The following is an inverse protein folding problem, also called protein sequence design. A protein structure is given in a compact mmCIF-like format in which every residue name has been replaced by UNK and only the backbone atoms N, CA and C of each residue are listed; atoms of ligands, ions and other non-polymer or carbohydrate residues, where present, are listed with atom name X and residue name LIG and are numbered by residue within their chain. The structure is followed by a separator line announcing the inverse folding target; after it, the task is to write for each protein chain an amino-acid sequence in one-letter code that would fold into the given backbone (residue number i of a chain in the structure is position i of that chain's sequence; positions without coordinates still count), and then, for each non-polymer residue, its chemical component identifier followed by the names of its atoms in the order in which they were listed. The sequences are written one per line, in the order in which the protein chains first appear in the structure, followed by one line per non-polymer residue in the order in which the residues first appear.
data_IF_469941308316
#
_entry.id   IF_469941308316
#
_cell.length_a   1.000
_cell.length_b   1.000
_cell.length_c   1.000
_cell.angle_alpha   90.00
_cell.angle_beta   90.00
_cell.angle_gamma   90.00
#
_symmetry.space_group_name_H-M   'P 1'
#
loop_
_entity.id
_entity.type
_entity.pdbx_description
1 polymer ?
#
# COMPACT_ATOMS: atom_id res chain seq x y z
N UNK A 1 -7.19 11.08 20.13
CA UNK A 1 -6.80 11.24 18.34
C UNK A 1 -6.42 9.72 18.56
N UNK A 2 -7.37 9.14 17.67
CA UNK A 2 -6.88 7.55 17.35
C UNK A 2 -6.02 7.32 16.50
N UNK A 3 -4.30 6.83 16.65
CA UNK A 3 -3.71 6.54 15.24
C UNK A 3 -3.87 5.21 14.66
N UNK A 4 -4.48 5.61 13.35
CA UNK A 4 -5.39 4.15 12.76
C UNK A 4 -4.64 3.82 11.45
N UNK A 5 -4.05 2.65 10.79
CA UNK A 5 -3.32 2.34 10.05
C UNK A 5 -4.22 1.73 8.85
N UNK A 6 -3.88 2.23 7.50
CA UNK A 6 -4.75 1.84 6.43
C UNK A 6 -4.01 1.13 5.93
N UNK A 7 -4.23 -0.02 5.03
CA UNK A 7 -3.41 -1.10 4.70
C UNK A 7 -4.13 -1.34 3.38
N UNK A 8 -3.74 -1.38 2.32
CA UNK A 8 -3.85 -1.14 1.09
C UNK A 8 -3.62 -2.41 0.14
N UNK A 9 -4.85 -3.31 -0.15
CA UNK A 9 -4.51 -4.64 -0.61
C UNK A 9 -4.04 -4.52 -2.17
N UNK A 10 -3.27 -4.84 -2.91
CA UNK A 10 -2.60 -5.38 -4.22
C UNK A 10 -2.56 -6.94 -4.55
N UNK A 11 -3.65 -7.65 -3.24
CA UNK A 11 -3.72 -8.97 -3.87
C UNK A 11 -2.68 -10.14 -2.52
N UNK A 12 -1.75 -9.38 -2.46
CA UNK A 12 -0.90 -10.44 -1.58
C UNK A 12 -1.78 -11.30 -0.88
N UNK A 13 -1.06 -12.76 -0.68
CA UNK A 13 -1.28 -13.66 0.55
C UNK A 13 -1.17 -13.83 1.94
N UNK A 14 -0.27 -12.23 2.16
CA UNK A 14 0.35 -11.95 3.10
C UNK A 14 -0.44 -10.77 4.08
N UNK A 15 -1.49 -10.09 3.36
CA UNK A 15 -2.01 -8.79 3.69
C UNK A 15 -2.66 -9.07 5.38
N UNK A 16 -3.24 -9.92 5.14
CA UNK A 16 -4.38 -10.29 6.68
C UNK A 16 -2.87 -10.81 7.84
N UNK A 17 -1.75 -11.29 7.63
CA UNK A 17 -0.68 -11.49 8.55
C UNK A 17 -0.13 -9.87 8.61
N UNK A 18 -0.02 -9.09 7.62
CA UNK A 18 0.20 -7.31 8.07
C UNK A 18 -0.48 -6.62 8.96
N UNK A 19 -1.99 -6.93 8.74
CA UNK A 19 -3.11 -6.48 9.25
C UNK A 19 -2.71 -7.16 11.19
N UNK A 20 -2.85 -8.31 11.07
CA UNK A 20 -2.27 -9.03 12.54
C UNK A 20 -1.25 -8.72 13.18
N UNK A 21 0.25 -8.44 12.51
CA UNK A 21 1.09 -8.17 13.53
C UNK A 21 1.00 -6.14 13.97
N UNK A 22 0.15 -5.46 13.28
CA UNK A 22 -0.42 -4.46 13.57
C UNK A 22 -1.15 -4.29 14.39
N UNK A 23 -2.14 -5.53 14.47
CA UNK A 23 -3.00 -5.31 15.53
C UNK A 23 -2.27 -5.59 17.11
N UNK A 24 -1.26 -6.60 16.53
CA UNK A 24 -0.67 -7.28 17.74
C UNK A 24 0.09 -6.02 18.75
N UNK A 25 0.24 -4.68 17.74
CA UNK A 25 1.04 -4.08 18.37
C UNK A 25 0.29 -2.81 19.20
N UNK A 26 -1.18 -2.98 19.20
CA UNK A 26 -2.09 -2.51 19.85
C UNK A 26 -2.60 -1.04 18.76
N UNK A 27 -2.39 -1.60 17.58
CA UNK A 27 -2.23 -0.39 16.94
C UNK A 27 -3.94 -0.80 16.02
N UNK A 28 -4.90 0.26 15.83
CA UNK A 28 -6.22 -0.23 15.12
C UNK A 28 -5.69 -0.46 13.94
N UNK A 29 -6.42 -1.30 12.58
CA UNK A 29 -6.28 -0.73 11.23
C UNK A 29 -7.32 -1.72 10.57
N UNK A 30 -7.48 -0.88 9.35
CA UNK A 30 -8.37 -1.41 8.26
C UNK A 30 -7.61 -2.02 6.81
N UNK A 31 -7.70 -3.22 6.46
CA UNK A 31 -7.71 -3.57 4.99
C UNK A 31 -8.80 -3.07 3.64
N UNK A 32 -8.14 -2.35 3.07
CA UNK A 32 -9.22 -2.20 1.67
C UNK A 32 -8.33 -2.40 0.47
N UNK A 33 -8.93 -2.41 -0.73
CA UNK A 33 -8.29 -2.91 -1.96
C UNK A 33 -7.38 -1.92 -2.31
N UNK A 34 -6.11 -1.96 -3.47
CA UNK A 34 -5.47 -0.76 -3.82
C UNK A 34 -6.10 0.49 -4.48
N UNK A 35 -7.91 -0.06 -4.71
CA UNK A 35 -8.42 0.95 -5.91
C UNK A 35 -9.34 1.32 -5.16
N UNK A 36 -9.32 1.79 -4.03
CA UNK A 36 -10.14 2.81 -3.46
C UNK A 36 -10.24 4.39 -3.65
N UNK A 37 -11.05 4.95 -3.70
CA UNK A 37 -10.97 6.17 -3.98
C UNK A 37 -10.39 7.22 -3.20
N UNK A 38 -9.94 8.19 -3.86
CA UNK A 38 -9.63 9.27 -3.53
C UNK A 38 -10.19 9.84 -2.05
N UNK A 39 -11.29 9.62 -2.23
CA UNK A 39 -12.22 10.66 -0.98
C UNK A 39 -12.12 9.55 0.12
N UNK A 40 -12.23 8.34 -0.57
CA UNK A 40 -12.15 7.45 0.64
C UNK A 40 -11.24 7.67 1.97
N UNK A 41 -9.94 7.97 1.40
CA UNK A 41 -8.46 7.93 2.16
C UNK A 41 -8.47 9.02 3.06
N UNK A 42 -8.91 10.23 2.24
CA UNK A 42 -9.05 11.58 2.97
C UNK A 42 -10.13 11.85 4.17
N UNK A 43 -10.96 10.79 3.71
CA UNK A 43 -12.62 10.36 4.91
C UNK A 43 -11.63 9.58 6.24
N UNK A 44 -10.67 8.77 5.43
CA UNK A 44 -10.54 7.52 6.33
C UNK A 44 -9.53 8.38 7.05
N UNK A 45 -8.33 9.59 6.74
CA UNK A 45 -7.58 9.76 7.67
C UNK A 45 -6.38 9.29 8.56
N UNK A 46 -6.05 8.72 7.89
CA UNK A 46 -4.71 7.51 8.47
C UNK A 46 -3.94 8.56 9.20
N UNK A 47 -2.93 7.57 10.34
CA UNK A 47 -1.67 8.36 10.61
C UNK A 47 -0.96 7.63 10.09
N UNK A 48 -1.06 6.43 9.40
CA UNK A 48 0.12 5.59 8.53
C UNK A 48 -1.06 4.78 7.55
N UNK A 49 0.19 4.57 6.30
CA UNK A 49 -0.56 3.49 4.83
C UNK A 49 0.83 2.86 4.74
N UNK A 50 -0.05 1.35 4.84
CA UNK A 50 0.71 0.14 4.02
C UNK A 50 0.31 -0.43 2.71
N UNK A 51 1.38 -0.56 1.80
CA UNK A 51 1.07 -0.94 0.50
C UNK A 51 1.30 -2.43 0.81
N UNK A 52 0.15 -3.00 0.36
CA UNK A 52 0.78 -4.75 0.63
C UNK A 52 1.31 -5.00 -0.18
N UNK A 53 1.96 -6.66 -0.63
CA UNK A 53 2.48 -7.35 -1.73
C UNK A 53 1.64 -7.20 -2.40
N UNK A 54 1.72 -8.14 -4.05
CA UNK A 54 0.64 -8.50 -4.61
C UNK A 54 1.30 -9.50 -5.48
N UNK A 55 0.78 -10.57 -6.19
CA UNK A 55 1.42 -11.50 -7.08
C UNK A 55 1.87 -10.97 -8.44
N UNK A 56 1.66 -9.87 -9.06
CA UNK A 56 1.52 -9.11 -10.36
C UNK A 56 3.14 -8.49 -10.42
N UNK A 57 3.40 -8.68 -11.23
CA UNK A 57 4.75 -7.86 -11.51
C UNK A 57 4.61 -6.60 -11.81
N UNK A 58 5.40 -5.48 -11.69
CA UNK A 58 4.95 -3.92 -11.95
C UNK A 58 5.83 -3.74 -13.26
N UNK A 59 6.18 -4.57 -14.45
CA UNK A 59 6.51 -4.82 -15.64
C UNK A 59 5.81 -5.10 -16.74
N UNK A 60 4.79 -5.54 -16.29
CA UNK A 60 3.38 -5.67 -17.39
C UNK A 60 2.18 -4.77 -17.17
N UNK A 61 2.08 -3.77 -18.11
CA UNK A 61 1.39 -3.07 -18.76
C UNK A 61 0.39 -2.17 -17.27
N UNK A 62 -0.95 -2.09 -17.28
CA UNK A 62 -1.79 -1.09 -16.60
C UNK A 62 -1.40 -1.93 -15.04
N UNK A 63 -0.42 -1.32 -14.59
CA UNK A 63 -0.34 -1.97 -13.47
C UNK A 63 -0.84 -1.45 -12.40
N UNK A 64 -1.02 -2.39 -10.92
CA UNK A 64 -2.15 -1.83 -9.89
C UNK A 64 -1.27 -0.63 -9.16
N UNK A 65 -2.13 0.45 -9.36
CA UNK A 65 -1.89 1.84 -8.48
C UNK A 65 -2.33 2.15 -7.27
N UNK A 66 -1.72 2.57 -6.71
CA UNK A 66 -2.32 3.09 -5.14
C UNK A 66 -2.45 4.84 -5.45
N UNK A 67 -3.88 4.70 -5.22
CA UNK A 67 -4.75 6.48 -5.68
C UNK A 67 -4.08 7.71 -4.65
N UNK A 68 -4.06 8.77 -5.95
CA UNK A 68 -2.96 9.74 -5.39
C UNK A 68 -2.37 10.41 -3.89
N UNK A 69 -3.79 10.29 -3.33
CA UNK A 69 -4.71 10.64 -2.20
C UNK A 69 -3.92 10.00 -1.07
N UNK A 70 -2.92 8.61 -1.28
CA UNK A 70 -1.52 8.25 -0.82
C UNK A 70 -1.25 9.00 -0.31
N UNK A 71 -0.40 9.57 -1.74
CA UNK A 71 0.80 10.23 -1.32
C UNK A 71 1.02 11.35 -1.36
N UNK A 72 -0.83 12.38 -1.21
CA UNK A 72 -0.99 13.39 -0.62
C UNK A 72 -1.44 13.46 0.81
N UNK A 73 -1.68 12.62 1.39
CA UNK A 73 -1.85 12.34 2.75
C UNK A 73 -1.22 13.22 3.70
N UNK A 74 0.27 13.04 3.63
CA UNK A 74 1.38 13.66 4.37
C UNK A 74 1.66 13.06 5.75
N UNK A 75 1.37 11.64 5.49
CA UNK A 75 1.78 10.76 6.52
C UNK A 75 2.45 9.63 6.11
N UNK A 76 3.15 8.98 7.15
CA UNK A 76 4.28 7.70 6.55
C UNK A 76 3.87 7.22 5.97
N UNK A 77 4.30 6.49 4.57
CA UNK A 77 3.81 5.24 3.68
C UNK A 77 4.90 4.41 3.53
N UNK A 78 4.67 2.94 4.00
CA UNK A 78 5.82 1.82 3.79
C UNK A 78 4.82 0.89 2.33
N UNK A 79 5.73 0.92 1.96
CA UNK A 79 5.39 -0.49 0.76
C UNK A 79 6.81 -1.80 0.99
N UNK A 80 5.22 -2.38 0.64
CA UNK A 80 6.00 -3.66 1.08
C UNK A 80 5.73 -4.59 -0.65
N UNK A 81 6.95 -5.31 -0.62
CA UNK A 81 7.30 -5.69 -2.34
C UNK A 81 6.55 -4.98 -3.12
N UNK A 82 5.67 -6.08 -4.24
CA UNK A 82 4.66 -4.88 -4.95
C UNK A 82 4.52 -3.29 -4.68
N UNK A 83 4.57 -2.93 -3.78
CA UNK A 83 3.86 -1.95 -2.40
C UNK A 83 5.27 -0.87 -2.85
N UNK A 84 6.06 -1.41 -2.98
CA UNK A 84 7.13 -0.47 -2.94
C UNK A 84 7.76 -0.36 -4.24
N UNK A 85 7.28 -1.32 -5.30
CA UNK A 85 7.69 -0.96 -6.40
C UNK A 85 6.99 -0.08 -7.24
N UNK A 86 5.50 -0.22 -7.09
CA UNK A 86 4.37 0.76 -7.10
C UNK A 86 4.39 2.10 -6.59
N UNK A 87 5.05 2.43 -5.42
CA UNK A 87 5.59 3.46 -4.66
C UNK A 87 7.14 4.20 -5.61
N UNK A 88 7.88 3.14 -6.01
CA UNK A 88 8.88 3.82 -7.01
C UNK A 88 8.53 4.30 -8.36
N UNK A 89 7.32 3.68 -8.92
CA UNK A 89 7.24 3.90 -10.56
C UNK A 89 6.59 5.35 -10.43
N UNK A 90 4.99 5.36 -9.43
CA UNK A 90 4.74 6.73 -9.62
C UNK A 90 4.87 7.34 -8.68
N UNK A 91 6.13 7.69 -8.18
CA UNK A 91 7.39 9.24 -7.20
C UNK A 91 8.47 8.91 -8.67
N UNK A 92 8.53 8.51 -9.67
CA UNK A 92 9.30 9.21 -10.72
C UNK A 92 10.25 8.45 -10.56
N UNK A 93 10.59 6.89 -9.76
CA UNK A 93 11.89 6.37 -9.59
C UNK A 93 11.48 5.20 -11.39
N UNK A 94 12.51 4.08 -11.70
CA UNK A 94 12.01 3.25 -12.66
C UNK A 94 12.23 2.14 -11.56
N UNK A 95 11.78 1.11 -12.38
CA UNK A 95 11.25 -0.80 -11.77
C UNK A 95 11.93 -1.51 -12.79
N UNK A 96 12.76 -2.30 -12.80
CA UNK A 96 13.29 -3.34 -13.18
C UNK A 96 12.84 -4.68 -13.25
N UNK A 97 12.78 -5.44 -14.30
CA UNK A 97 12.78 -6.57 -14.01
C UNK A 97 13.90 -7.78 -13.45
N UNK A 98 13.45 -8.50 -12.42
CA UNK A 98 14.87 -9.57 -11.82
C UNK A 98 15.57 -10.36 -13.12
N UNK A 99 16.86 -10.11 -13.41
CA UNK A 99 17.46 -10.97 -14.31
C UNK A 99 17.54 -13.06 -14.22
N UNK A 100 17.15 -12.87 -12.95
CA UNK A 100 17.42 -14.50 -12.11
C UNK A 100 16.76 -14.38 -11.43
N UNK A 101 16.03 -16.00 -12.09
CA UNK A 101 14.98 -16.45 -10.92
C UNK A 101 15.50 -17.47 -10.14
#
# INVERSE_FOLDING_TARGET
MHCKILILDFGAQYTQLIARRVRELHVYCEIHPYDVGNAFIRDFAPAGIILSGGPESVTEGDTPRAPDATWQAGVPVLGICYGMQAMAAQLGGAVENGRVR
#
